data_IF_495027018037
#
_entry.id   IF_495027018037
#
_cell.length_a   1.000
_cell.length_b   1.000
_cell.length_c   1.000
_cell.angle_alpha   90.00
_cell.angle_beta   90.00
_cell.angle_gamma   90.00
#
_symmetry.space_group_name_H-M   'P 1'
#
loop_
_entity.id
_entity.type
_entity.pdbx_description
1 polymer ?
#
# COMPACT_ATOMS: atom_id res chain seq x y z
N UNK A 1 -13.77 19.36 -2.67
CA UNK A 1 -13.25 19.26 -4.06
C UNK A 1 -12.24 18.76 -4.30
N UNK A 2 -11.40 18.30 -3.80
CA UNK A 2 -10.38 17.23 -4.12
C UNK A 2 -10.61 15.85 -4.52
N UNK A 3 -11.75 15.56 -3.18
CA UNK A 3 -11.87 13.80 -3.51
C UNK A 3 -12.91 13.76 -4.66
N UNK A 4 -13.79 14.84 -5.08
CA UNK A 4 -14.19 14.75 -6.52
C UNK A 4 -13.60 14.48 -7.80
N UNK A 5 -12.30 15.73 -7.66
CA UNK A 5 -11.12 15.50 -8.94
C UNK A 5 -10.95 14.17 -8.35
N UNK A 6 -10.26 13.58 -7.98
CA UNK A 6 -9.69 11.85 -8.12
C UNK A 6 -10.29 10.64 -8.37
N UNK A 7 -11.67 11.10 -7.67
CA UNK A 7 -12.81 10.07 -8.33
C UNK A 7 -13.25 10.19 -10.45
N UNK A 8 -13.04 11.05 -9.96
CA UNK A 8 -13.17 11.96 -11.89
C UNK A 8 -11.86 10.97 -12.78
N UNK A 9 -10.34 11.12 -12.15
CA UNK A 9 -9.23 11.04 -12.50
C UNK A 9 -9.05 9.22 -12.59
N UNK A 10 -9.80 8.87 -12.02
CA UNK A 10 -9.51 7.88 -11.93
C UNK A 10 -10.79 6.57 -12.84
N UNK A 11 -12.24 7.47 -12.85
CA UNK A 11 -12.70 7.04 -13.45
C UNK A 11 -12.61 7.68 -15.17
N UNK A 12 -11.92 8.54 -15.44
CA UNK A 12 -11.46 8.72 -17.05
C UNK A 12 -10.30 8.06 -17.27
N UNK A 13 -9.39 7.70 -16.49
CA UNK A 13 -8.00 6.65 -16.72
C UNK A 13 -8.62 5.07 -16.77
N UNK A 14 -10.14 4.96 -16.13
CA UNK A 14 -10.30 3.17 -16.19
C UNK A 14 -11.51 3.37 -17.84
N UNK A 15 -11.94 4.22 -18.17
CA UNK A 15 -12.92 4.31 -19.02
C UNK A 15 -11.91 4.62 -20.73
N UNK A 16 -11.07 5.64 -20.36
CA UNK A 16 -10.06 5.83 -21.44
C UNK A 16 -8.90 6.05 -21.70
N UNK A 17 -7.98 5.41 -23.18
CA UNK A 17 -6.71 5.88 -23.03
C UNK A 17 -5.98 6.96 -22.56
N UNK A 18 -5.50 7.45 -22.00
CA UNK A 18 -5.09 8.58 -21.54
C UNK A 18 -3.52 8.84 -21.40
N UNK A 19 -2.74 9.03 -22.35
CA UNK A 19 -1.09 8.86 -22.46
C UNK A 19 -0.32 10.10 -21.85
N UNK A 20 -0.97 11.02 -21.99
CA UNK A 20 -0.28 12.63 -21.64
C UNK A 20 -0.88 13.35 -20.00
N UNK A 21 -0.57 13.93 -19.67
CA UNK A 21 -0.76 14.88 -18.53
C UNK A 21 -2.04 16.39 -18.89
N UNK A 22 -1.43 16.39 -20.36
CA UNK A 22 -2.55 17.44 -21.47
C UNK A 22 -3.76 16.76 -21.78
N UNK A 23 -3.89 15.77 -21.93
CA UNK A 23 -4.89 15.02 -22.53
C UNK A 23 -5.61 14.92 -20.95
N UNK A 24 -5.35 14.34 -19.81
CA UNK A 24 -6.20 14.24 -18.60
C UNK A 24 -6.75 15.74 -18.10
N UNK A 25 -5.17 17.13 -18.37
CA UNK A 25 -6.26 18.61 -17.77
C UNK A 25 -7.51 18.73 -18.59
N UNK A 26 -7.28 18.07 -20.19
CA UNK A 26 -8.08 18.62 -21.22
C UNK A 26 -9.82 18.13 -20.71
N UNK A 27 -9.13 16.57 -20.63
CA UNK A 27 -10.46 15.86 -20.21
C UNK A 27 -11.65 16.60 -18.74
N UNK A 28 -10.45 16.52 -17.69
CA UNK A 28 -11.14 17.27 -16.35
C UNK A 28 -11.55 19.11 -16.46
N UNK A 29 -11.12 19.38 -17.41
CA UNK A 29 -11.42 20.75 -17.91
C UNK A 29 -12.71 20.78 -18.39
N UNK A 30 -13.09 20.05 -19.41
CA UNK A 30 -14.23 19.54 -20.46
C UNK A 30 -15.65 18.89 -19.14
N UNK A 31 -15.06 18.03 -18.37
CA UNK A 31 -16.20 18.22 -16.97
C UNK A 31 -16.40 18.85 -15.71
N UNK A 32 -15.97 20.20 -15.92
CA UNK A 32 -16.08 21.23 -15.26
C UNK A 32 -15.26 21.30 -14.10
N UNK A 33 -13.99 21.02 -13.95
CA UNK A 33 -13.06 20.87 -12.99
C UNK A 33 -11.91 22.54 -13.08
N UNK A 34 -12.09 23.28 -12.83
CA UNK A 34 -10.49 24.29 -12.84
C UNK A 34 -9.18 23.38 -12.43
N UNK A 35 -8.35 23.40 -13.05
CA UNK A 35 -7.21 22.41 -12.61
C UNK A 35 -6.12 23.22 -13.67
N UNK A 36 -4.86 23.27 -12.82
CA UNK A 36 -3.75 23.62 -13.19
C UNK A 36 -2.83 22.03 -13.84
N UNK A 37 -1.72 22.16 -14.64
CA UNK A 37 -0.98 21.37 -15.01
C UNK A 37 -0.50 21.00 -13.61
N UNK A 38 0.13 21.89 -12.68
CA UNK A 38 0.80 21.71 -11.42
C UNK A 38 -0.44 20.72 -10.17
N UNK A 39 -1.56 21.23 -10.20
CA UNK A 39 -2.45 20.36 -9.66
C UNK A 39 -2.81 18.72 -10.25
N UNK A 40 -2.57 19.03 -11.50
CA UNK A 40 -2.96 17.53 -11.93
C UNK A 40 -0.97 16.62 -11.90
N UNK A 41 -0.21 17.11 -12.21
CA UNK A 41 0.42 16.75 -11.95
C UNK A 41 1.25 16.04 -10.07
N UNK A 42 0.64 16.59 -9.10
CA UNK A 42 0.47 16.44 -7.72
C UNK A 42 -0.74 15.47 -7.81
N UNK A 43 -1.95 15.13 -8.55
CA UNK A 43 -2.93 14.49 -8.30
C UNK A 43 -2.55 12.84 -8.76
N UNK A 44 -2.13 12.75 -9.62
CA UNK A 44 -1.31 11.78 -10.60
C UNK A 44 -0.40 11.15 -9.45
N UNK A 45 0.50 11.78 -8.55
CA UNK A 45 1.46 11.27 -7.86
C UNK A 45 0.42 10.48 -6.44
N UNK A 46 -0.44 11.52 -6.11
CA UNK A 46 -0.96 11.21 -4.87
C UNK A 46 -1.90 9.70 -5.24
N UNK A 47 -2.41 9.64 -6.24
CA UNK A 47 -3.02 8.63 -7.04
C UNK A 47 -2.25 7.48 -6.86
N UNK A 48 -0.86 7.44 -7.43
CA UNK A 48 0.14 6.25 -7.76
C UNK A 48 -0.24 6.22 -9.23
N UNK A 49 -0.39 7.02 -9.76
CA UNK A 49 -0.55 6.95 -11.45
C UNK A 49 0.78 6.73 -12.08
N UNK A 50 0.82 5.66 -12.77
CA UNK A 50 1.53 5.25 -13.73
C UNK A 50 1.27 4.94 -15.12
N UNK A 51 2.44 5.05 -16.07
CA UNK A 51 2.31 4.87 -17.41
C UNK A 51 2.79 3.79 -18.05
N UNK A 52 1.96 2.69 -18.23
CA UNK A 52 1.93 1.29 -18.90
C UNK A 52 2.10 1.00 -20.23
N UNK A 53 2.25 0.33 -20.85
CA UNK A 53 2.70 0.41 -22.11
C UNK A 53 1.67 -0.91 -22.86
N UNK A 54 0.66 0.01 -23.40
CA UNK A 54 -0.19 -1.30 -24.39
C UNK A 54 0.04 -1.11 -25.76
N UNK A 55 0.08 -2.16 -26.30
CA UNK A 55 0.86 -2.35 -27.92
C UNK A 55 1.95 -1.58 -27.98
N UNK A 56 2.01 -0.18 -28.98
CA UNK A 56 2.70 1.00 -29.31
C UNK A 56 2.56 2.02 -28.62
N UNK A 57 1.30 2.23 -27.51
CA UNK A 57 1.19 3.10 -26.40
C UNK A 57 1.61 2.66 -25.13
N UNK A 58 1.41 4.46 -24.47
CA UNK A 58 1.64 4.23 -23.20
C UNK A 58 0.30 5.03 -22.73
N UNK A 59 -0.37 4.54 -21.35
CA UNK A 59 -1.60 5.41 -20.82
C UNK A 59 -0.77 4.98 -19.50
N UNK A 60 -2.00 6.15 -18.72
CA UNK A 60 -1.90 6.08 -17.02
C UNK A 60 -2.71 5.11 -16.85
N UNK A 61 -2.27 4.50 -15.50
CA UNK A 61 -3.29 3.44 -14.99
C UNK A 61 -3.03 3.58 -13.35
N UNK A 62 -3.78 2.80 -12.73
CA UNK A 62 -3.54 2.80 -11.14
C UNK A 62 -3.01 2.27 -10.72
N UNK A 63 -1.59 2.38 -10.07
CA UNK A 63 -1.04 1.15 -9.91
C UNK A 63 -1.52 0.46 -8.76
N UNK A 64 -2.72 -0.82 -9.23
CA UNK A 64 -3.22 -1.98 -8.03
C UNK A 64 -1.78 -2.10 -7.77
N UNK A 65 -1.65 -2.00 -5.92
CA UNK A 65 -1.43 -2.89 -5.06
C UNK A 65 -1.23 -3.84 -5.49
N UNK A 66 -0.36 -4.55 -6.40
CA UNK A 66 -0.48 -5.86 -6.58
C UNK A 66 -1.03 -7.35 -6.14
N UNK A 67 -2.38 -7.45 -5.95
CA UNK A 67 -2.35 -8.41 -5.66
C UNK A 67 -1.70 -9.46 -5.24
N UNK A 68 -1.16 -9.66 -6.11
CA UNK A 68 -0.35 -10.96 -6.05
C UNK A 68 1.15 -10.59 -4.97
N UNK A 69 1.89 -9.45 -4.94
CA UNK A 69 2.74 -8.96 -4.08
C UNK A 69 2.37 -9.09 -2.43
N UNK A 70 1.13 -8.46 -2.46
CA UNK A 70 0.09 -8.96 -0.99
C UNK A 70 0.32 -10.13 -0.51
N UNK A 71 -0.59 -11.28 -1.64
CA UNK A 71 -0.36 -12.55 -1.00
C UNK A 71 1.18 -13.13 -1.00
N UNK A 72 1.87 -12.90 -1.60
CA UNK A 72 3.27 -13.30 -1.50
C UNK A 72 4.07 -12.90 -0.35
N UNK A 73 3.42 -12.09 0.44
CA UNK A 73 3.76 -11.45 1.65
C UNK A 73 3.20 -12.35 2.89
N UNK A 74 1.72 -12.02 2.61
CA UNK A 74 1.12 -13.27 3.18
C UNK A 74 1.57 -14.26 3.41
N UNK A 75 1.78 -15.53 2.12
CA UNK A 75 2.46 -16.28 2.13
C UNK A 75 3.63 -16.36 3.30
N UNK A 76 4.84 -15.81 2.94
CA UNK A 76 6.04 -15.51 3.78
C UNK A 76 5.49 -15.36 5.38
N UNK A 77 4.83 -14.24 5.60
CA UNK A 77 4.31 -14.16 6.97
C UNK A 77 4.11 -15.58 7.88
N UNK A 78 2.89 -16.41 6.98
CA UNK A 78 2.02 -17.58 7.23
C UNK A 78 3.07 -18.41 7.43
N UNK A 79 3.88 -18.62 6.61
CA UNK A 79 5.67 -19.83 6.81
C UNK A 79 6.12 -19.32 7.49
N UNK A 80 6.78 -18.17 8.04
CA UNK A 80 7.57 -18.00 9.63
C UNK A 80 6.62 -17.84 10.63
N UNK A 81 5.59 -17.56 10.87
CA UNK A 81 4.98 -17.21 12.31
C UNK A 81 5.32 -18.41 12.77
N UNK A 82 5.30 -18.21 14.25
CA UNK A 82 5.19 -18.85 15.26
C UNK A 82 4.27 -18.46 16.16
N UNK A 83 4.59 -17.45 16.69
CA UNK A 83 3.71 -16.72 18.27
C UNK A 83 3.65 -15.36 18.11
N UNK A 84 2.78 -14.34 18.64
CA UNK A 84 3.22 -12.99 19.32
C UNK A 84 2.33 -13.10 20.15
N UNK A 85 3.11 -11.83 21.03
CA UNK A 85 2.60 -11.40 22.53
C UNK A 85 2.91 -10.13 22.71
N UNK A 86 1.75 -9.12 23.46
CA UNK A 86 2.22 -7.96 23.66
C UNK A 86 3.23 -7.46 24.69
N UNK A 87 3.59 -6.76 24.18
CA UNK A 87 4.30 -5.94 25.72
C UNK A 87 4.21 -4.67 25.70
N UNK A 88 3.46 -3.72 26.59
CA UNK A 88 2.63 -2.31 25.83
C UNK A 88 2.45 -1.78 24.58
N UNK A 89 3.54 -1.25 23.94
CA UNK A 89 3.63 -0.54 22.70
C UNK A 89 3.96 -1.55 21.80
N UNK A 90 4.75 -2.92 22.32
CA UNK A 90 5.52 -3.70 21.48
C UNK A 90 4.37 -4.86 21.05
N UNK A 91 4.79 -5.36 19.74
CA UNK A 91 4.76 -7.21 19.50
C UNK A 91 5.82 -7.50 19.87
N UNK A 92 5.94 -8.81 20.09
CA UNK A 92 7.22 -9.64 20.17
C UNK A 92 6.11 -10.68 19.64
N UNK A 93 7.14 -10.58 18.34
CA UNK A 93 6.87 -11.84 17.43
C UNK A 93 7.74 -13.14 17.00
N UNK A 94 7.87 -13.96 17.56
CA UNK A 94 8.32 -15.17 17.39
C UNK A 94 8.18 -15.56 15.84
N UNK A 95 9.53 -16.27 14.96
CA UNK A 95 9.11 -16.88 13.99
C UNK A 95 10.21 -18.20 13.56
N UNK A 96 9.93 -19.07 12.76
CA UNK A 96 10.90 -20.00 12.56
C UNK A 96 12.67 -19.53 12.41
N UNK A 97 13.30 -19.93 12.68
CA UNK A 97 14.89 -19.80 12.72
C UNK A 97 15.33 -19.45 11.62
N UNK A 98 15.99 -18.43 11.35
CA UNK A 98 16.60 -17.73 10.17
C UNK A 98 15.04 -16.88 9.41
N UNK A 99 13.83 -16.76 10.05
CA UNK A 99 13.01 -16.12 8.99
C UNK A 99 12.55 -14.64 9.23
N UNK A 100 13.20 -14.23 10.59
CA UNK A 100 12.72 -13.09 11.08
C UNK A 100 12.78 -11.88 10.34
N UNK A 101 13.45 -11.44 9.31
CA UNK A 101 13.95 -10.62 8.57
C UNK A 101 12.80 -10.37 7.37
N UNK A 102 12.97 -12.17 6.40
CA UNK A 102 12.15 -12.41 5.66
C UNK A 102 10.68 -11.82 6.31
N UNK A 103 9.95 -12.38 7.46
CA UNK A 103 8.98 -12.11 7.65
C UNK A 103 8.39 -10.41 7.98
N UNK A 104 9.82 -9.76 8.75
CA UNK A 104 9.71 -8.26 9.32
C UNK A 104 9.54 -7.94 7.61
N UNK A 105 10.34 -7.85 6.75
CA UNK A 105 9.78 -7.34 5.87
C UNK A 105 8.47 -7.51 4.94
N UNK A 106 8.12 -8.35 4.91
CA UNK A 106 6.17 -9.34 4.71
C UNK A 106 5.39 -8.29 5.39
N UNK A 107 5.84 -7.62 6.86
CA UNK A 107 5.36 -7.12 7.54
C UNK A 107 4.95 -5.37 7.04
N UNK A 108 6.56 -5.09 6.91
CA UNK A 108 6.41 -3.64 6.41
C UNK A 108 6.05 -3.74 4.96
N UNK A 109 6.16 -4.61 4.06
CA UNK A 109 5.04 -4.57 2.85
C UNK A 109 3.83 -4.32 2.80
N UNK A 110 3.22 -4.86 3.62
CA UNK A 110 1.83 -4.82 4.77
C UNK A 110 1.10 -3.38 4.67
N UNK A 111 2.14 -2.41 5.01
CA UNK A 111 1.63 -0.92 4.43
C UNK A 111 0.32 -1.15 5.94
N UNK A 112 0.51 -1.56 7.51
CA UNK A 112 -0.26 -1.23 8.32
C UNK A 112 0.09 -0.15 8.81
N UNK A 113 -0.95 0.78 8.72
CA UNK A 113 -1.14 2.03 9.44
C UNK A 113 -0.73 2.31 10.92
N UNK A 114 -0.70 1.35 11.71
CA UNK A 114 -1.00 1.05 13.54
C UNK A 114 0.27 0.80 13.44
N UNK A 115 1.29 0.23 13.03
CA UNK A 115 3.08 -0.12 12.67
C UNK A 115 3.85 0.89 12.50
N UNK A 116 4.39 1.71 13.43
CA UNK A 116 5.44 2.34 13.38
C UNK A 116 7.05 1.92 12.31
N UNK A 117 7.04 0.89 12.92
CA UNK A 117 8.57 -0.05 12.43
C UNK A 117 8.43 -1.19 13.15
N UNK A 118 9.63 -1.89 12.07
CA UNK A 118 10.05 -3.41 13.10
C UNK A 118 11.67 -3.74 13.19
N UNK A 119 12.23 -4.32 14.00
CA UNK A 119 13.16 -4.67 14.01
C UNK A 119 13.57 -6.34 14.08
N UNK A 120 14.29 -6.85 13.50
CA UNK A 120 14.22 -8.35 13.21
C UNK A 120 15.22 -8.76 13.96
N UNK A 121 15.69 -9.66 14.76
CA UNK A 121 16.61 -10.49 14.79
C UNK A 121 16.84 -11.74 13.92
N UNK A 122 16.87 -12.76 14.41
CA UNK A 122 16.54 -14.48 14.03
C UNK A 122 15.78 -15.26 13.74
N UNK A 123 15.37 -14.74 15.30
CA UNK A 123 13.93 -15.99 14.88
C UNK A 123 12.98 -14.86 16.06
N UNK A 124 13.44 -13.54 16.07
CA UNK A 124 12.21 -12.60 16.93
C UNK A 124 12.47 -11.11 16.35
N UNK A 125 11.05 -10.92 16.20
CA UNK A 125 11.01 -9.35 15.64
C UNK A 125 10.72 -8.42 16.63
N UNK A 126 10.68 -7.43 17.06
CA UNK A 126 9.80 -6.40 17.99
C UNK A 126 9.35 -5.31 17.18
N UNK A 127 7.65 -5.37 17.00
CA UNK A 127 7.23 -4.42 16.45
C UNK A 127 6.97 -3.31 17.07
N UNK A 128 6.83 -1.88 16.98
CA UNK A 128 6.52 -0.95 17.19
C UNK A 128 5.39 -0.76 17.18
N UNK A 129 4.01 -0.46 17.72
CA UNK A 129 2.97 0.31 17.74
C UNK A 129 2.93 1.36 18.03
N UNK A 130 1.87 2.56 17.22
CA UNK A 130 1.65 3.63 17.60
C UNK A 130 0.87 3.54 19.00
N UNK A 131 1.02 4.66 19.72
CA UNK A 131 0.51 4.69 20.82
C UNK A 131 -0.67 5.08 20.99
N UNK A 132 -1.35 5.66 20.09
CA UNK A 132 -2.81 6.12 19.39
C UNK A 132 -3.84 4.97 19.16
N UNK A 133 -2.96 3.15 19.18
CA UNK A 133 -3.27 2.05 18.58
C UNK A 133 -3.33 1.54 19.45
N UNK A 134 -4.34 0.27 19.76
CA UNK A 134 -4.18 -0.66 20.38
C UNK A 134 -3.53 -2.28 19.90
N UNK A 135 -2.52 -2.29 20.26
CA UNK A 135 -1.89 -3.66 20.54
C UNK A 135 -1.94 -4.51 20.15
N UNK A 136 -3.34 -5.12 20.59
CA UNK A 136 -4.28 -6.20 20.69
C UNK A 136 -5.06 -6.10 19.68
N UNK A 137 -5.28 -5.02 18.22
CA UNK A 137 -6.12 -5.09 17.57
C UNK A 137 -5.17 -5.09 16.45
N UNK A 138 -4.04 -4.92 16.79
CA UNK A 138 -2.73 -5.03 15.23
C UNK A 138 -2.40 -6.45 15.63
N UNK A 139 -2.36 -7.02 16.42
CA UNK A 139 -2.05 -8.74 16.93
C UNK A 139 -3.40 -9.74 16.34
N UNK A 140 -4.41 -9.06 16.49
CA UNK A 140 -5.72 -9.73 15.74
C UNK A 140 -5.62 -9.39 13.95
N UNK A 141 -5.11 -8.50 13.86
CA UNK A 141 -5.05 -7.97 12.63
C UNK A 141 -4.16 -9.64 11.62
N UNK A 142 -2.51 -9.08 12.34
CA UNK A 142 -1.90 -10.13 11.86
C UNK A 142 -2.22 -11.70 11.50
N UNK A 143 -3.18 -12.06 12.46
CA UNK A 143 -3.18 -13.20 13.35
C UNK A 143 -4.29 -13.79 12.17
N UNK A 144 -5.49 -13.31 11.78
CA UNK A 144 -5.71 -13.02 10.55
C UNK A 144 -5.27 -13.57 9.35
N UNK A 145 -4.38 -12.93 9.00
CA UNK A 145 -3.45 -13.48 7.81
C UNK A 145 -2.86 -15.02 7.94
N UNK A 146 -2.30 -14.69 9.39
CA UNK A 146 -1.85 -16.30 9.59
C UNK A 146 -2.26 -17.34 9.68
N UNK A 147 -3.93 -17.44 9.19
CA UNK A 147 -4.60 -18.46 9.17
C UNK A 147 -4.83 -19.16 7.67
#
# INVERSE_FOLDING_TARGET
MKTKRHNAIIELIKTREIGTQEELLDLLKDSGFDVTQATISRDIRELNLTKVNVGNRQKYAVIQKDEGVSEKYVRVLRDGFVSMLPSGNLIVLRTVVGMAMAVATAIDALEINEIIGCIAGDDTIFIAVSENSSTTDVINELKKLTR
#
